data_IF_398791868547
#
_entry.id   IF_398791868547
#
_cell.length_a   1.000
_cell.length_b   1.000
_cell.length_c   1.000
_cell.angle_alpha   90.00
_cell.angle_beta   90.00
_cell.angle_gamma   90.00
#
_symmetry.space_group_name_H-M   'P 1'
#
loop_
_entity.id
_entity.type
_entity.pdbx_description
1 polymer ?
#
# COMPACT_ATOMS: atom_id res chain seq x y z
N UNK A 1 -9.69 15.94 5.66
CA UNK A 1 -10.04 14.79 6.30
C UNK A 1 -10.10 13.03 5.88
N UNK A 2 -9.45 12.26 6.64
CA UNK A 2 -8.89 10.60 6.12
C UNK A 2 -10.94 9.88 6.70
N UNK A 3 -10.66 9.20 5.42
CA UNK A 3 -12.10 8.39 5.57
C UNK A 3 -12.09 7.02 4.94
N UNK A 4 -11.10 6.54 4.35
CA UNK A 4 -11.02 5.40 3.68
C UNK A 4 -10.26 5.08 4.48
N UNK A 5 -10.93 3.19 5.19
CA UNK A 5 -10.48 2.38 6.32
C UNK A 5 -9.06 1.86 5.52
N UNK A 6 -8.37 1.33 5.75
CA UNK A 6 -6.69 0.79 5.84
C UNK A 6 -7.40 -0.41 5.53
N UNK A 7 -8.72 -1.48 5.50
CA UNK A 7 -8.78 -2.55 4.77
C UNK A 7 -9.64 -1.90 3.24
N UNK A 8 -10.41 -1.10 3.22
CA UNK A 8 -10.79 -0.71 1.74
C UNK A 8 -9.58 -0.43 1.06
N UNK A 9 -8.59 0.33 1.55
CA UNK A 9 -7.56 0.48 0.39
C UNK A 9 -6.98 -0.37 0.81
N UNK A 10 -6.53 -1.40 1.19
CA UNK A 10 -6.00 -2.72 0.55
C UNK A 10 -6.95 -3.54 -0.71
N UNK A 11 -7.88 -3.22 -0.50
CA UNK A 11 -9.15 -3.70 -1.55
C UNK A 11 -8.78 -2.43 -3.36
N UNK A 12 -8.75 -1.78 -2.71
CA UNK A 12 -8.32 -0.61 -3.74
C UNK A 12 -6.17 -1.16 -4.26
N UNK A 13 -6.03 -1.76 -3.90
CA UNK A 13 -4.37 -1.62 -4.11
C UNK A 13 -4.38 -3.00 -5.25
N UNK A 14 -5.07 -3.84 -5.11
CA UNK A 14 -4.95 -5.29 -5.51
C UNK A 14 -5.82 -5.00 -6.97
N UNK A 15 -7.24 -4.27 -6.59
CA UNK A 15 -7.85 -3.88 -8.08
C UNK A 15 -6.79 -2.95 -8.34
N UNK A 16 -6.47 -1.87 -7.89
CA UNK A 16 -5.39 -0.61 -8.51
C UNK A 16 -4.41 -1.45 -9.94
N UNK A 17 -3.61 -2.07 -8.84
CA UNK A 17 -2.73 -2.85 -9.30
C UNK A 17 -2.89 -3.95 -10.96
N UNK A 18 -4.23 -4.76 -10.47
CA UNK A 18 -4.87 -5.76 -12.29
C UNK A 18 -5.36 -4.47 -12.65
N UNK A 19 -5.88 -3.48 -12.51
CA UNK A 19 -6.09 -2.60 -13.90
C UNK A 19 -4.76 -1.55 -14.26
N UNK A 20 -3.61 -1.28 -13.25
CA UNK A 20 -2.51 -0.75 -14.41
C UNK A 20 -1.97 -1.81 -14.49
N UNK A 21 -1.81 -3.26 -14.66
CA UNK A 21 -1.40 -4.36 -15.58
C UNK A 21 -2.21 -4.15 -16.80
N UNK A 22 -3.54 -4.24 -16.50
CA UNK A 22 -4.59 -4.30 -17.83
C UNK A 22 -4.59 -2.90 -18.45
N UNK A 23 -4.18 -1.81 -18.28
CA UNK A 23 -4.62 -0.44 -18.58
C UNK A 23 -3.88 -0.27 -20.39
N UNK A 24 -2.59 -0.78 -20.25
CA UNK A 24 -2.00 -1.01 -21.65
C UNK A 24 -3.10 -1.28 -22.92
N UNK A 25 -3.98 -2.28 -22.46
CA UNK A 25 -4.87 -2.99 -23.38
C UNK A 25 -6.16 -2.87 -23.30
N UNK A 26 -6.60 -2.62 -22.14
CA UNK A 26 -7.60 -1.65 -22.29
C UNK A 26 -7.91 -0.13 -22.89
N UNK A 27 -7.15 0.26 -22.75
CA UNK A 27 -6.90 1.83 -23.04
C UNK A 27 -6.67 1.81 -24.78
N UNK A 28 -6.38 0.67 -25.32
CA UNK A 28 -5.65 0.51 -26.84
C UNK A 28 -4.13 0.73 -26.79
N UNK A 29 -3.09 0.96 -25.98
CA UNK A 29 -1.92 1.45 -26.22
C UNK A 29 -0.88 0.37 -26.33
N UNK A 30 -1.53 -0.63 -25.43
CA UNK A 30 -0.22 -2.07 -26.02
C UNK A 30 0.71 -2.13 -26.86
N UNK A 31 -0.01 -1.88 -27.87
CA UNK A 31 0.72 -1.94 -29.48
C UNK A 31 2.20 -0.84 -29.40
N UNK A 32 2.29 -0.05 -28.45
CA UNK A 32 3.57 1.06 -28.05
C UNK A 32 4.50 0.24 -27.60
N UNK A 33 4.59 -1.02 -26.91
CA UNK A 33 5.37 -1.66 -26.22
C UNK A 33 6.15 -0.77 -25.46
N UNK A 34 7.55 -1.23 -25.34
CA UNK A 34 8.20 -0.50 -25.08
C UNK A 34 8.81 0.11 -23.47
N UNK A 35 9.34 1.39 -23.57
CA UNK A 35 9.18 1.47 -21.91
C UNK A 35 7.58 2.55 -21.24
N UNK A 36 6.57 2.56 -22.54
CA UNK A 36 5.41 3.11 -21.60
C UNK A 36 4.81 1.60 -20.90
N UNK A 37 4.69 0.42 -21.96
CA UNK A 37 3.85 -1.01 -21.42
C UNK A 37 4.68 -1.31 -20.16
N UNK A 38 6.02 -1.73 -20.23
CA UNK A 38 6.92 -2.15 -19.40
C UNK A 38 6.90 -1.60 -17.79
N UNK A 39 6.59 0.21 -18.26
CA UNK A 39 6.66 0.83 -16.69
C UNK A 39 5.34 0.55 -15.89
N UNK A 40 4.21 0.59 -16.51
CA UNK A 40 2.80 0.46 -16.02
C UNK A 40 2.86 -0.84 -15.50
N UNK A 41 3.16 -2.10 -16.26
CA UNK A 41 3.28 -3.48 -15.87
C UNK A 41 4.63 -3.99 -14.64
N UNK A 42 5.62 -3.29 -15.00
CA UNK A 42 6.32 -3.66 -14.05
C UNK A 42 5.97 -2.60 -12.28
N UNK A 43 5.35 -1.31 -12.23
CA UNK A 43 4.69 -0.12 -11.41
C UNK A 43 3.66 -1.62 -10.55
N UNK A 44 2.80 -2.17 -11.86
CA UNK A 44 1.70 -2.82 -11.19
C UNK A 44 2.29 -4.46 -10.23
N UNK A 45 3.40 -4.55 -10.54
CA UNK A 45 4.04 -5.95 -9.92
C UNK A 45 4.85 -5.11 -8.34
N UNK A 46 5.23 -3.90 -8.44
CA UNK A 46 5.78 -3.43 -7.95
C UNK A 46 4.54 -2.96 -6.65
N UNK A 47 3.61 -2.83 -7.17
CA UNK A 47 2.13 -2.61 -6.16
C UNK A 47 1.87 -3.78 -5.27
N UNK A 48 1.23 -4.60 -5.95
CA UNK A 48 1.39 -6.35 -5.49
C UNK A 48 2.25 -6.08 -4.27
N UNK A 49 3.43 -6.14 -4.82
CA UNK A 49 4.80 -6.26 -4.10
C UNK A 49 4.93 -5.76 -2.16
N UNK A 50 4.99 -4.60 -2.51
CA UNK A 50 4.82 -3.79 -1.25
C UNK A 50 3.53 -3.69 -0.46
N UNK A 51 2.42 -3.84 -1.32
CA UNK A 51 1.03 -4.52 -0.58
C UNK A 51 0.94 -5.86 0.12
N UNK A 52 1.56 -6.18 -0.67
CA UNK A 52 1.81 -7.97 0.22
C UNK A 52 2.47 -8.25 1.90
N UNK A 53 3.62 -6.99 1.18
CA UNK A 53 4.89 -6.44 2.94
C UNK A 53 4.14 -5.62 3.53
N UNK A 54 3.07 -5.20 3.49
CA UNK A 54 2.34 -4.66 4.65
C UNK A 54 1.38 -4.53 5.89
N UNK A 55 1.97 -4.16 6.71
CA UNK A 55 0.81 -3.96 8.05
C UNK A 55 0.01 -3.80 7.81
N UNK A 56 -1.01 -4.44 7.38
CA UNK A 56 -2.57 -4.66 6.97
C UNK A 56 -3.35 -5.75 7.08
N UNK A 57 -4.69 -5.31 6.81
CA UNK A 57 -5.85 -6.74 6.76
C UNK A 57 -5.47 -7.05 5.50
N UNK A 58 -4.87 -6.93 4.37
CA UNK A 58 -4.91 -7.29 3.20
C UNK A 58 -2.91 -8.18 2.78
N UNK A 59 -2.28 -7.67 3.92
CA UNK A 59 -0.93 -8.22 4.03
C UNK A 59 -0.62 -9.49 4.22
N UNK A 60 0.34 -10.19 4.11
CA UNK A 60 0.43 -11.53 3.93
C UNK A 60 1.89 -11.64 4.71
N UNK A 61 2.71 -10.83 4.73
CA UNK A 61 4.14 -10.41 5.68
C UNK A 61 4.61 -8.80 5.86
N UNK A 62 3.90 -8.81 7.43
CA UNK A 62 3.51 -7.73 8.02
C UNK A 62 5.38 -6.98 8.23
N UNK A 63 6.12 -6.45 7.34
CA UNK A 63 7.20 -5.98 7.27
C UNK A 63 7.20 -4.21 7.26
N UNK A 64 6.15 -3.21 6.41
CA UNK A 64 5.91 -1.91 5.82
C UNK A 64 5.07 -1.70 6.85
N UNK A 65 4.84 -0.76 7.58
CA UNK A 65 3.88 0.15 8.35
C UNK A 65 2.81 0.57 7.62
N UNK A 66 1.50 1.07 7.87
CA UNK A 66 0.80 1.59 7.00
C UNK A 66 1.02 3.13 6.38
N UNK A 67 1.67 3.59 7.45
CA UNK A 67 2.41 5.05 7.46
C UNK A 67 3.37 4.99 6.37
N UNK A 68 4.23 4.16 6.22
CA UNK A 68 4.89 4.04 5.13
C UNK A 68 4.36 3.46 4.07
N UNK A 69 3.47 2.57 3.83
CA UNK A 69 2.98 2.18 2.52
C UNK A 69 1.96 3.34 1.82
N UNK A 70 1.19 4.06 2.34
CA UNK A 70 0.73 5.16 2.34
C UNK A 70 1.87 6.54 1.87
N UNK A 71 2.99 6.85 1.92
CA UNK A 71 3.98 7.37 1.34
C UNK A 71 4.48 7.13 0.26
N UNK A 72 4.42 5.50 0.20
CA UNK A 72 5.02 4.96 -1.23
C UNK A 72 3.86 5.18 -2.01
N UNK A 73 2.65 4.94 -1.72
CA UNK A 73 1.70 5.52 -2.46
C UNK A 73 1.60 6.61 -3.13
N UNK A 74 2.11 7.28 -2.45
CA UNK A 74 1.92 9.33 -2.91
C UNK A 74 3.08 9.62 -3.61
N UNK A 75 4.21 8.88 -3.20
CA UNK A 75 5.77 8.93 -4.05
C UNK A 75 5.23 8.26 -5.71
N UNK A 76 4.60 7.32 -5.35
CA UNK A 76 3.89 6.54 -6.92
C UNK A 76 3.39 7.11 -7.58
N UNK A 77 1.89 7.90 -6.98
CA UNK A 77 1.54 8.49 -8.03
C UNK A 77 1.77 9.80 -8.19
N UNK A 78 2.88 10.92 -7.59
CA UNK A 78 3.46 11.38 -8.39
C UNK A 78 4.50 10.85 -9.54
N UNK A 79 5.51 9.86 -9.10
CA UNK A 79 5.82 9.28 -10.34
C UNK A 79 5.52 8.70 -11.61
N UNK A 80 4.09 8.44 -11.17
CA UNK A 80 2.89 8.21 -12.30
C UNK A 80 3.02 9.88 -13.01
N UNK A 81 2.44 10.85 -12.05
CA UNK A 81 1.93 12.26 -12.65
C UNK A 81 3.48 12.82 -13.40
N UNK A 82 4.34 12.59 -13.02
CA UNK A 82 5.72 12.74 -13.74
C UNK A 82 6.10 12.30 -15.12
N UNK A 83 6.11 10.80 -14.54
CA UNK A 83 6.72 9.76 -15.64
C UNK A 83 6.54 10.58 -17.90
N UNK A 84 5.19 10.33 -17.96
CA UNK A 84 5.30 10.86 -19.33
C UNK A 84 6.15 12.14 -19.63
N UNK A 85 6.64 12.99 -18.60
CA UNK A 85 7.34 14.34 -19.16
C UNK A 85 8.68 13.88 -18.62
N UNK A 86 9.27 13.42 -17.65
CA UNK A 86 10.11 13.28 -16.67
C UNK A 86 10.97 12.23 -17.71
N UNK A 87 10.43 11.02 -18.11
CA UNK A 87 11.22 10.22 -18.88
C UNK A 87 11.34 10.54 -20.43
N UNK A 88 10.41 12.06 -20.80
CA UNK A 88 10.85 11.80 -22.48
C UNK A 88 10.40 11.32 -23.11
N UNK A 89 8.78 10.43 -22.59
CA UNK A 89 8.02 9.94 -23.35
C UNK A 89 7.43 10.33 -24.61
N UNK A 90 8.25 11.15 -25.35
CA UNK A 90 7.59 12.11 -26.15
C UNK A 90 7.19 11.82 -27.59
N UNK A 91 6.73 10.57 -27.61
CA UNK A 91 5.86 9.58 -28.75
C UNK A 91 4.78 8.93 -27.75
N UNK A 92 4.36 8.83 -26.39
CA UNK A 92 3.24 8.53 -26.43
C UNK A 92 2.15 9.37 -26.81
N UNK A 93 0.84 8.35 -27.20
CA UNK A 93 -0.34 8.83 -27.33
C UNK A 93 -0.96 9.78 -26.40
N UNK A 94 -2.04 10.55 -26.82
CA UNK A 94 -2.64 11.30 -25.92
C UNK A 94 -3.61 10.12 -24.82
N UNK A 95 -3.77 8.71 -25.33
CA UNK A 95 -4.44 7.92 -24.42
C UNK A 95 -3.61 7.28 -22.95
N UNK A 96 -2.20 6.97 -23.56
CA UNK A 96 -1.21 6.84 -22.79
C UNK A 96 -0.78 7.60 -21.61
N UNK A 97 -0.52 8.65 -22.10
CA UNK A 97 -0.30 9.95 -21.44
C UNK A 97 -1.55 10.25 -20.12
N UNK A 98 -2.83 9.90 -20.49
CA UNK A 98 -4.25 10.08 -19.70
C UNK A 98 -3.85 9.38 -18.43
N UNK A 99 -3.43 7.73 -19.20
CA UNK A 99 -3.40 6.40 -18.14
C UNK A 99 -2.65 6.59 -16.97
N UNK A 100 -1.76 7.38 -17.61
CA UNK A 100 -0.13 7.39 -16.85
C UNK A 100 -1.26 8.52 -15.40
N UNK A 101 -1.02 9.94 -15.88
CA UNK A 101 -1.63 11.30 -15.36
C UNK A 101 -2.79 10.82 -14.05
N UNK A 102 -4.08 9.96 -14.80
CA UNK A 102 -4.89 9.08 -14.58
C UNK A 102 -5.08 8.30 -13.04
N UNK A 103 -3.93 7.57 -13.14
CA UNK A 103 -3.98 6.69 -12.34
C UNK A 103 -2.59 6.98 -11.08
N UNK A 104 -2.20 8.23 -11.53
CA UNK A 104 -1.08 8.92 -10.58
C UNK A 104 -1.61 10.35 -9.56
N UNK A 105 -3.01 10.40 -10.30
CA UNK A 105 -3.75 11.18 -9.59
C UNK A 105 -4.70 10.66 -8.57
N UNK A 106 -4.89 9.51 -8.93
CA UNK A 106 -5.84 8.30 -8.22
C UNK A 106 -5.19 7.94 -7.00
N UNK A 107 -3.91 7.45 -7.22
CA UNK A 107 -2.89 6.84 -5.99
C UNK A 107 -2.65 7.65 -5.02
N UNK A 108 -2.05 9.45 -5.95
CA UNK A 108 -2.24 10.18 -4.99
C UNK A 108 -3.15 10.87 -3.97
N UNK A 109 -4.87 10.67 -4.47
CA UNK A 109 -6.07 11.22 -3.72
C UNK A 109 -6.28 9.92 -2.64
N UNK A 110 -5.89 8.94 -3.04
CA UNK A 110 -6.24 7.32 -2.22
C UNK A 110 -5.30 7.47 -1.20
N UNK A 111 -3.58 7.93 -1.01
CA UNK A 111 -3.04 8.08 -0.27
C UNK A 111 -3.09 9.26 0.43
N UNK A 112 -3.98 9.95 0.31
CA UNK A 112 -4.21 11.41 1.20
C UNK A 112 -5.52 11.47 1.72
N UNK A 113 -6.65 10.49 1.59
CA UNK A 113 -7.45 10.35 1.72
C UNK A 113 -7.89 8.85 2.56
N UNK A 114 -7.01 8.18 3.06
CA UNK A 114 -6.84 6.73 3.47
C UNK A 114 -6.18 6.98 4.69
N UNK A 115 -6.99 6.43 5.84
CA UNK A 115 -6.41 6.34 7.10
C UNK A 115 -4.87 5.93 7.62
N UNK A 116 -3.91 6.39 8.18
CA UNK A 116 -2.69 5.88 8.55
C UNK A 116 -2.81 4.77 9.55
N UNK A 117 -3.59 4.10 10.29
CA UNK A 117 -3.61 3.35 11.03
C UNK A 117 -4.34 1.97 11.22
N UNK A 118 -3.97 0.63 11.38
CA UNK A 118 -4.90 -0.37 11.26
C UNK A 118 -5.57 -0.38 12.60
N UNK A 119 -6.78 -0.32 12.59
CA UNK A 119 -7.83 -0.55 14.16
C UNK A 119 -6.38 -1.49 15.16
N UNK A 120 -6.06 -2.59 14.44
CA UNK A 120 -5.20 -3.50 15.28
C UNK A 120 -3.97 -4.03 14.68
N UNK A 121 -3.05 -3.81 14.84
CA UNK A 121 -2.14 -3.89 14.43
C UNK A 121 -1.28 -5.26 14.64
N UNK A 122 -1.42 -6.17 13.96
CA UNK A 122 -0.87 -8.00 14.58
C UNK A 122 0.25 -7.88 15.54
N UNK A 123 1.50 -6.62 15.23
CA UNK A 123 2.76 -7.10 15.89
C UNK A 123 2.31 -6.43 16.96
N UNK A 124 1.74 -5.65 17.24
CA UNK A 124 1.44 -4.61 19.03
C UNK A 124 0.33 -5.75 19.48
N UNK A 125 -1.03 -6.26 18.68
CA UNK A 125 -1.84 -6.62 19.36
C UNK A 125 -1.58 -8.26 20.21
N UNK A 126 -0.43 -8.75 19.63
CA UNK A 126 -0.53 -10.16 19.77
C UNK A 126 0.69 -10.16 21.27
N UNK A 127 1.68 -8.96 20.96
CA UNK A 127 2.44 -8.38 22.19
C UNK A 127 1.89 -8.05 23.56
N UNK A 128 0.37 -7.43 23.99
CA UNK A 128 -0.30 -7.27 24.65
C UNK A 128 -0.54 -8.49 25.56
N UNK A 129 -1.32 -9.29 24.51
CA UNK A 129 -1.80 -10.53 25.32
C UNK A 129 -0.91 -11.31 25.75
N UNK A 130 0.58 -11.83 25.76
CA UNK A 130 1.79 -12.34 26.26
C UNK A 130 2.36 -11.49 27.68
N UNK A 131 1.99 -10.63 27.63
CA UNK A 131 2.62 -9.81 28.65
C UNK A 131 1.60 -9.42 29.93
N UNK A 132 0.61 -9.44 29.75
CA UNK A 132 -1.26 -9.81 30.42
C UNK A 132 -1.13 -10.68 31.43
N UNK A 133 -0.69 -12.38 31.17
CA UNK A 133 -0.42 -13.44 30.86
C UNK A 133 -0.17 -14.11 32.45
N UNK A 134 0.59 -13.23 33.15
CA UNK A 134 1.20 -13.53 34.05
C UNK A 134 0.88 -12.95 35.77
N UNK A 135 -0.28 -13.82 36.20
CA UNK A 135 -0.98 -13.37 37.49
C UNK A 135 -0.04 -13.66 38.65
N UNK A 136 0.55 -11.94 39.27
CA UNK A 136 1.61 -12.05 40.38
C UNK A 136 1.10 -13.29 41.59
N UNK A 137 2.07 -13.60 41.76
CA UNK A 137 1.96 -14.72 43.11
C UNK A 137 1.30 -13.71 44.14
N UNK A 138 0.78 -14.56 44.62
CA UNK A 138 0.45 -13.56 46.12
C UNK A 138 1.34 -13.71 46.94
N UNK A 139 2.22 -12.88 47.38
CA UNK A 139 3.26 -12.83 48.72
C UNK A 139 2.82 -14.05 49.69
N UNK A 140 3.29 -15.09 50.13
CA UNK A 140 2.96 -15.86 51.18
C UNK A 140 3.17 -14.91 52.63
N UNK A 141 2.05 -14.41 53.45
CA UNK A 141 2.71 -14.03 54.67
C UNK A 141 3.71 -14.75 55.35
N UNK A 142 5.01 -14.55 55.81
CA UNK A 142 5.74 -14.67 56.34
C UNK A 142 5.06 -15.41 57.97
N UNK A 143 5.36 -16.71 58.11
CA UNK A 143 4.77 -17.34 59.74
C UNK A 143 6.35 -17.71 60.45
N UNK A 144 6.03 -16.19 60.93
CA UNK A 144 6.91 -16.06 62.19
C UNK A 144 6.10 -16.74 63.75
N UNK A 145 7.07 -17.60 64.98
CA UNK A 145 6.64 -18.00 65.48
C UNK A 145 7.00 -19.56 65.86
N UNK A 146 7.84 -19.41 67.13
CA UNK A 146 8.77 -20.58 67.72
C UNK A 146 10.37 -20.14 68.27
#
# INVERSE_FOLDING_TARGET
MRFISTYVHGIIDYAAAAALALAPNVFRFARLGGAPVRTLRGLSVFAVLYSVFTDYEWGAVKVLSMRTHLKIDAAFGLFLLAAPRALKLAGLDARARRTYEGFGLFSLAASLLTKTEVPCPSVVCMRSEDEEAVPARPAQPAAGTG
#
